data_IF_855425109302
#
_entry.id   IF_855425109302
#
_cell.length_a   1.000
_cell.length_b   1.000
_cell.length_c   1.000
_cell.angle_alpha   90.00
_cell.angle_beta   90.00
_cell.angle_gamma   90.00
#
_symmetry.space_group_name_H-M   'P 1'
#
loop_
_entity.id
_entity.type
_entity.pdbx_description
1 polymer ?
#
# COMPACT_ATOMS: atom_id res chain seq x y z
N UNK A 1 35.24 33.96 -28.19
CA UNK A 1 33.42 33.13 -28.68
C UNK A 1 33.66 32.07 -27.97
N UNK A 2 33.06 31.73 -26.79
CA UNK A 2 32.29 31.01 -25.86
C UNK A 2 30.63 30.13 -26.68
N UNK A 3 30.60 29.26 -26.14
CA UNK A 3 29.27 29.13 -26.75
C UNK A 3 28.55 28.77 -24.62
N UNK A 4 27.62 29.03 -24.92
CA UNK A 4 26.66 30.02 -23.44
C UNK A 4 25.80 28.16 -23.45
N UNK A 5 25.81 28.02 -22.06
CA UNK A 5 25.28 26.90 -21.68
C UNK A 5 23.40 27.52 -21.38
N UNK A 6 22.73 26.99 -22.05
CA UNK A 6 21.09 27.02 -21.81
C UNK A 6 20.87 26.52 -20.73
N UNK A 7 20.24 26.87 -19.41
CA UNK A 7 19.53 26.19 -18.30
C UNK A 7 18.47 25.11 -18.39
N UNK A 8 18.20 24.28 -18.33
CA UNK A 8 16.96 23.55 -18.08
C UNK A 8 16.44 24.28 -16.70
N UNK A 9 15.37 25.05 -17.67
CA UNK A 9 14.16 25.03 -16.32
C UNK A 9 12.92 24.94 -16.86
N UNK A 10 11.83 23.92 -16.65
CA UNK A 10 10.74 24.01 -16.62
C UNK A 10 10.22 22.02 -15.68
N UNK A 11 9.05 22.52 -15.41
CA UNK A 11 8.32 21.40 -14.21
C UNK A 11 8.83 21.11 -12.79
N UNK A 12 8.63 22.73 -12.14
CA UNK A 12 7.94 22.93 -10.98
C UNK A 12 6.24 23.32 -11.25
N UNK A 13 5.29 22.03 -11.17
CA UNK A 13 3.72 22.80 -11.03
C UNK A 13 3.15 21.37 -11.33
N UNK A 14 2.09 21.65 -9.90
CA UNK A 14 0.91 20.93 -10.21
C UNK A 14 0.97 19.66 -9.24
N UNK A 15 0.89 19.50 -8.09
CA UNK A 15 0.10 18.89 -7.06
C UNK A 15 -1.07 19.54 -6.26
N UNK A 16 -1.18 20.70 -6.32
CA UNK A 16 -2.44 21.12 -6.17
C UNK A 16 -3.84 21.03 -6.78
N UNK A 17 -4.85 20.08 -6.35
CA UNK A 17 -5.96 19.76 -7.27
C UNK A 17 -6.45 19.03 -6.44
N UNK A 18 -7.09 18.88 -5.60
CA UNK A 18 -7.96 17.94 -4.71
C UNK A 18 -8.69 18.42 -3.52
N UNK A 19 -9.24 19.59 -3.72
CA UNK A 19 -9.58 20.50 -3.02
C UNK A 19 -11.35 20.40 -3.60
N UNK A 20 -12.34 20.33 -3.86
CA UNK A 20 -13.48 20.43 -3.95
C UNK A 20 -14.79 19.31 -3.96
N UNK A 21 -15.17 19.43 -3.10
CA UNK A 21 -16.35 18.54 -2.79
C UNK A 21 -16.91 18.79 -1.70
N UNK A 22 -17.91 19.96 -1.61
CA UNK A 22 -18.90 20.49 -1.01
C UNK A 22 -20.07 19.89 -0.71
N UNK A 23 -20.45 19.90 0.47
CA UNK A 23 -22.13 19.83 0.72
C UNK A 23 -23.49 19.41 -0.02
N UNK A 24 -23.81 18.16 0.33
CA UNK A 24 -25.01 18.09 0.73
C UNK A 24 -25.62 16.41 0.09
N UNK A 25 -26.70 16.02 1.06
CA UNK A 25 -27.24 14.46 0.48
C UNK A 25 -27.34 13.67 1.94
N UNK A 26 -28.12 13.85 3.15
CA UNK A 26 -28.47 12.79 3.68
C UNK A 26 -29.46 11.95 2.69
N UNK A 27 -28.97 10.85 3.09
CA UNK A 27 -30.17 9.48 3.09
C UNK A 27 -29.41 8.42 4.26
N UNK A 28 -30.52 8.69 5.75
CA UNK A 28 -30.28 8.06 6.70
C UNK A 28 -31.40 6.94 6.49
N UNK A 29 -30.67 5.78 6.62
CA UNK A 29 -31.93 4.36 6.29
C UNK A 29 -31.57 4.12 7.84
N UNK A 30 -32.68 3.78 8.58
CA UNK A 30 -33.09 3.01 9.69
C UNK A 30 -32.06 2.27 11.07
N UNK A 31 -31.87 3.63 11.42
CA UNK A 31 -31.14 3.12 13.21
C UNK A 31 -32.73 2.94 13.85
N UNK A 32 -32.82 1.62 14.50
CA UNK A 32 -33.69 0.83 15.25
C UNK A 32 -33.03 1.55 16.59
N UNK A 33 -33.39 2.53 17.61
CA UNK A 33 -33.60 3.17 18.33
C UNK A 33 -33.84 1.80 19.93
N UNK A 34 -33.05 1.97 20.37
CA UNK A 34 -32.97 1.51 21.91
C UNK A 34 -31.82 1.83 22.74
N UNK A 35 -32.25 2.79 23.39
CA UNK A 35 -31.54 4.08 24.39
C UNK A 35 -29.82 3.96 24.40
N UNK A 36 -29.95 5.83 23.46
CA UNK A 36 -28.31 6.21 23.68
C UNK A 36 -27.52 6.48 24.02
N UNK A 37 -27.15 5.10 22.76
CA UNK A 37 -25.68 5.40 22.16
C UNK A 37 -25.75 4.76 20.97
N UNK A 38 -25.39 6.03 19.61
CA UNK A 38 -25.45 4.67 18.13
C UNK A 38 -23.88 4.63 18.45
N UNK A 39 -23.71 3.22 18.74
CA UNK A 39 -22.68 2.47 18.99
C UNK A 39 -22.55 2.30 17.22
N UNK A 40 -21.77 3.20 16.46
CA UNK A 40 -21.40 3.16 15.39
C UNK A 40 -20.40 1.95 15.11
N UNK A 41 -21.11 1.02 14.44
CA UNK A 41 -21.01 -0.66 14.13
C UNK A 41 -18.93 -0.40 13.30
N UNK A 42 -18.48 -0.99 13.53
CA UNK A 42 -17.43 -0.95 12.85
C UNK A 42 -17.40 -2.42 12.06
N UNK A 43 -16.92 -2.37 11.14
CA UNK A 43 -16.70 -4.10 9.89
C UNK A 43 -15.57 -4.64 10.99
N UNK A 44 -15.59 -5.86 10.11
CA UNK A 44 -14.64 -6.99 10.92
C UNK A 44 -12.46 -6.24 11.03
N UNK A 45 -12.91 -5.01 9.97
CA UNK A 45 -11.35 -4.59 9.95
C UNK A 45 -11.47 -2.97 10.69
N UNK A 46 -12.48 -2.51 11.40
CA UNK A 46 -12.08 -1.44 11.60
C UNK A 46 -12.99 -0.22 11.16
N UNK A 47 -13.26 -0.22 10.20
CA UNK A 47 -14.21 0.91 9.68
C UNK A 47 -15.38 1.25 9.59
N UNK A 48 -15.84 2.31 9.99
CA UNK A 48 -17.45 2.81 9.90
C UNK A 48 -17.85 3.41 8.85
N UNK A 49 -17.01 3.05 7.34
CA UNK A 49 -17.88 3.48 6.19
C UNK A 49 -16.54 3.70 5.06
N UNK A 50 -17.03 4.18 4.05
CA UNK A 50 -15.92 4.82 3.06
C UNK A 50 -15.63 3.56 1.84
N UNK A 51 -14.71 3.23 1.04
CA UNK A 51 -14.84 2.71 0.08
C UNK A 51 -13.75 0.99 0.18
N UNK A 52 -13.56 1.19 1.73
CA UNK A 52 -12.73 0.38 2.24
C UNK A 52 -13.64 -0.34 3.24
N UNK A 53 -14.68 -0.03 3.44
CA UNK A 53 -15.80 -0.66 4.28
C UNK A 53 -16.18 -2.24 3.98
N UNK A 54 -16.01 -3.14 4.30
CA UNK A 54 -16.74 -4.31 3.87
C UNK A 54 -18.56 -4.65 4.70
N UNK A 55 -19.36 -4.82 4.04
CA UNK A 55 -20.64 -4.78 4.07
C UNK A 55 -20.71 -6.49 4.58
N UNK A 56 -20.45 -6.95 5.58
CA UNK A 56 -20.41 -8.39 5.50
C UNK A 56 -20.41 -9.56 4.23
N UNK A 57 -20.38 -8.86 3.21
CA UNK A 57 -19.99 -10.38 2.16
C UNK A 57 -19.10 -11.49 1.65
N UNK A 58 -17.92 -10.47 2.63
CA UNK A 58 -16.67 -11.30 2.73
C UNK A 58 -16.98 -13.13 3.44
N UNK A 59 -16.70 -14.20 2.63
CA UNK A 59 -16.72 -15.79 3.01
C UNK A 59 -16.34 -15.65 4.50
N UNK A 60 -16.70 -15.58 5.82
CA UNK A 60 -16.33 -16.23 6.65
C UNK A 60 -15.80 -17.35 6.58
N UNK A 61 -14.07 -17.19 6.76
CA UNK A 61 -14.10 -18.68 7.20
C UNK A 61 -14.03 -19.41 7.92
N UNK A 62 -14.56 -20.58 8.31
CA UNK A 62 -14.95 -21.50 9.78
C UNK A 62 -14.11 -21.23 10.46
N UNK A 63 -14.06 -20.85 11.62
CA UNK A 63 -13.25 -21.00 12.74
C UNK A 63 -12.32 -21.97 12.83
N UNK A 64 -12.82 -23.44 12.55
CA UNK A 64 -11.80 -24.50 12.76
C UNK A 64 -10.50 -24.32 11.56
N UNK A 65 -11.30 -24.05 10.44
CA UNK A 65 -9.83 -23.64 9.77
C UNK A 65 -9.00 -22.62 9.31
N UNK A 66 -9.59 -21.30 10.30
CA UNK A 66 -8.94 -20.02 11.00
C UNK A 66 -7.78 -20.68 12.05
N UNK A 67 -8.59 -21.43 12.98
CA UNK A 67 -7.48 -22.23 14.16
C UNK A 67 -6.46 -22.11 13.58
N UNK A 68 -6.78 -23.77 12.46
CA UNK A 68 -5.76 -24.78 12.34
C UNK A 68 -4.62 -23.80 11.09
N UNK A 69 -4.88 -22.57 10.45
CA UNK A 69 -3.93 -21.73 9.78
C UNK A 69 -3.16 -21.14 10.74
N UNK A 70 -3.58 -20.52 11.83
CA UNK A 70 -3.01 -19.74 12.77
C UNK A 70 -2.15 -21.00 13.70
N UNK A 71 -2.11 -21.74 13.86
CA UNK A 71 -1.29 -23.29 14.48
C UNK A 71 -0.60 -23.62 13.32
N UNK A 72 -0.41 -23.72 12.33
CA UNK A 72 0.28 -24.03 11.30
C UNK A 72 2.14 -22.77 11.16
N UNK A 73 0.67 -21.04 11.56
CA UNK A 73 2.00 -19.90 11.78
C UNK A 73 2.53 -20.11 12.99
N UNK A 74 2.11 -20.31 13.96
CA UNK A 74 2.76 -20.33 15.13
C UNK A 74 4.12 -21.82 15.30
N UNK A 75 3.60 -22.87 14.57
CA UNK A 75 4.59 -23.56 14.46
C UNK A 75 6.04 -23.23 13.81
N UNK A 76 5.98 -22.76 12.23
CA UNK A 76 6.84 -21.92 11.58
C UNK A 76 7.63 -20.88 12.59
N UNK A 77 6.61 -19.90 13.39
CA UNK A 77 7.77 -18.63 14.43
C UNK A 77 8.61 -19.19 14.77
N UNK A 78 8.12 -20.42 15.53
CA UNK A 78 8.90 -21.32 16.93
C UNK A 78 10.36 -21.45 15.86
N UNK A 79 9.71 -21.97 15.00
CA UNK A 79 11.54 -22.34 13.87
C UNK A 79 11.86 -21.68 12.49
N UNK A 80 11.80 -20.18 12.78
CA UNK A 80 11.68 -19.41 11.54
C UNK A 80 12.57 -19.37 10.68
N UNK A 81 14.14 -19.35 11.38
CA UNK A 81 15.03 -19.91 9.74
C UNK A 81 15.10 -20.78 9.31
N UNK A 82 15.22 -21.87 10.08
CA UNK A 82 14.90 -22.97 9.26
C UNK A 82 13.65 -22.45 8.33
N UNK A 83 12.60 -22.52 8.48
CA UNK A 83 11.78 -22.17 7.61
C UNK A 83 11.90 -21.22 6.28
N UNK A 84 12.95 -20.23 6.70
CA UNK A 84 13.33 -19.26 5.72
C UNK A 84 13.94 -19.69 4.89
N UNK A 85 15.24 -20.41 5.41
CA UNK A 85 16.46 -21.09 4.90
C UNK A 85 15.82 -21.90 3.86
N UNK A 86 15.40 -22.69 4.45
CA UNK A 86 14.70 -24.28 3.86
C UNK A 86 13.72 -24.46 2.97
N UNK A 87 12.74 -23.60 3.53
CA UNK A 87 11.10 -23.81 2.85
C UNK A 87 10.80 -22.62 2.56
N UNK A 88 11.27 -21.38 1.62
CA UNK A 88 10.73 -20.29 1.60
C UNK A 88 9.83 -20.18 0.59
N UNK A 89 9.81 -21.45 -0.56
CA UNK A 89 8.67 -21.78 -1.77
C UNK A 89 7.85 -22.06 -0.99
N UNK A 90 7.47 -22.84 0.46
CA UNK A 90 6.23 -23.20 0.74
C UNK A 90 5.81 -22.44 1.96
N UNK A 91 6.57 -21.32 2.23
CA UNK A 91 6.34 -20.27 3.04
C UNK A 91 5.73 -19.03 1.75
N UNK A 92 6.21 -18.70 1.14
CA UNK A 92 5.39 -18.19 -0.14
C UNK A 92 4.25 -18.23 -0.34
N UNK A 93 4.31 -19.39 -0.94
CA UNK A 93 3.11 -20.22 -2.00
C UNK A 93 1.91 -20.65 -0.95
N UNK A 94 2.03 -21.39 0.02
CA UNK A 94 1.06 -21.88 1.00
C UNK A 94 0.77 -21.24 2.25
N UNK A 95 1.83 -20.14 1.97
CA UNK A 95 1.36 -19.30 3.46
C UNK A 95 0.99 -18.02 3.16
N UNK A 96 2.13 -17.26 2.64
CA UNK A 96 1.73 -15.64 2.13
C UNK A 96 0.85 -15.44 1.48
N UNK A 97 1.10 -16.51 0.10
CA UNK A 97 -0.45 -16.14 -0.72
C UNK A 97 -1.61 -16.72 -0.98
N UNK A 98 -1.80 -17.25 0.39
CA UNK A 98 -2.87 -18.22 0.96
C UNK A 98 -3.81 -17.30 2.29
N UNK A 99 -3.09 -16.13 2.91
CA UNK A 99 -3.75 -15.69 4.08
C UNK A 99 -2.99 -15.25 5.08
N UNK A 100 -1.76 -14.45 5.67
CA UNK A 100 -2.00 -14.29 6.98
C UNK A 100 -3.05 -14.16 8.12
N UNK A 101 -3.04 -15.24 9.09
CA UNK A 101 -4.39 -14.39 9.61
C UNK A 101 -3.51 -13.01 10.54
N UNK A 102 -5.04 -12.75 10.64
CA UNK A 102 -5.25 -11.24 11.37
C UNK A 102 -4.51 -10.67 12.90
N UNK A 103 -4.93 -11.96 13.20
CA UNK A 103 -4.10 -11.94 14.74
C UNK A 103 -2.56 -12.26 14.99
N UNK A 104 -2.35 -12.94 14.00
CA UNK A 104 -0.32 -13.14 13.24
C UNK A 104 0.16 -11.84 12.69
N UNK A 105 -0.34 -11.11 12.15
CA UNK A 105 0.41 -10.05 11.12
C UNK A 105 1.55 -9.13 11.97
N UNK A 106 1.19 -8.78 12.33
CA UNK A 106 2.51 -7.86 13.39
C UNK A 106 3.66 -8.82 13.18
N UNK A 107 3.31 -10.35 13.92
CA UNK A 107 4.93 -10.78 13.90
C UNK A 107 5.42 -11.48 12.59
N UNK A 108 4.11 -11.31 11.80
CA UNK A 108 4.65 -12.47 10.35
C UNK A 108 5.28 -11.48 9.73
N UNK A 109 4.86 -10.20 9.68
CA UNK A 109 4.84 -8.99 8.97
C UNK A 109 6.60 -8.21 9.09
N UNK A 110 6.83 -8.80 10.53
CA UNK A 110 8.15 -8.16 11.36
C UNK A 110 9.57 -9.05 10.52
N UNK A 111 9.01 -10.34 11.34
CA UNK A 111 9.90 -11.46 10.54
C UNK A 111 10.30 -11.41 9.09
N UNK A 112 8.88 -11.35 8.43
CA UNK A 112 8.90 -11.06 6.96
C UNK A 112 10.52 -10.11 6.28
N UNK A 113 9.91 -8.94 7.16
CA UNK A 113 10.72 -7.96 6.76
C UNK A 113 12.46 -8.13 7.07
N UNK A 114 12.81 -8.56 8.44
CA UNK A 114 13.52 -8.51 9.16
C UNK A 114 14.07 -7.57 10.14
N UNK A 115 12.82 -6.27 10.13
CA UNK A 115 12.37 -5.46 11.04
C UNK A 115 12.74 -6.10 12.61
N UNK A 116 12.13 -6.78 12.67
CA UNK A 116 12.30 -7.64 14.22
C UNK A 116 13.82 -7.66 14.44
N UNK A 117 14.43 -7.70 13.67
CA UNK A 117 15.55 -7.83 14.27
C UNK A 117 16.32 -6.13 14.26
N UNK A 118 16.15 -5.29 13.93
CA UNK A 118 16.45 -3.56 13.58
C UNK A 118 15.98 -3.72 14.97
N UNK A 119 14.74 -3.87 15.33
CA UNK A 119 13.95 -3.29 16.95
C UNK A 119 14.75 -4.18 17.96
N UNK A 120 14.68 -5.31 17.70
CA UNK A 120 16.52 -5.52 18.70
C UNK A 120 17.15 -5.59 19.03
N UNK A 121 17.81 -5.15 17.93
CA UNK A 121 19.11 -3.89 17.62
C UNK A 121 19.58 -3.03 18.28
N UNK A 122 18.49 -2.04 18.34
CA UNK A 122 18.02 -0.83 18.41
C UNK A 122 17.43 -0.29 19.59
N UNK A 123 17.29 -0.99 20.75
CA UNK A 123 16.45 -1.02 21.84
C UNK A 123 16.21 0.72 22.95
N UNK A 124 15.20 1.04 22.77
CA UNK A 124 15.20 2.38 23.14
C UNK A 124 15.40 3.33 22.24
N UNK A 125 15.76 3.40 20.67
CA UNK A 125 15.99 4.36 19.56
C UNK A 125 14.62 5.27 19.28
N UNK A 126 13.24 4.06 19.05
CA UNK A 126 12.22 4.61 18.85
C UNK A 126 11.75 5.92 19.72
N UNK A 127 11.95 5.85 20.89
CA UNK A 127 11.85 6.70 21.94
C UNK A 127 12.64 8.00 22.17
N UNK A 128 14.11 7.43 22.13
CA UNK A 128 14.83 8.43 21.58
C UNK A 128 14.27 9.72 20.30
N UNK A 129 14.32 9.19 19.31
CA UNK A 129 14.10 9.77 18.30
C UNK A 129 12.49 10.78 18.16
N UNK A 130 11.81 10.16 19.26
CA UNK A 130 10.18 10.82 19.61
C UNK A 130 10.50 12.07 20.70
N UNK A 131 11.42 11.84 21.65
CA UNK A 131 12.13 12.84 21.87
C UNK A 131 12.69 14.06 21.30
N UNK A 132 13.77 14.08 20.34
CA UNK A 132 14.31 14.55 19.50
C UNK A 132 13.21 16.20 18.72
N UNK A 133 13.89 16.74 18.35
CA UNK A 133 12.91 17.68 17.64
C UNK A 133 13.20 17.47 16.15
N UNK A 134 12.16 17.55 15.47
CA UNK A 134 12.24 17.42 13.98
C UNK A 134 12.33 18.50 13.47
N UNK A 135 12.74 18.58 12.09
CA UNK A 135 12.70 20.18 11.58
C UNK A 135 10.73 20.08 10.83
N UNK A 136 10.41 21.83 11.32
CA UNK A 136 9.41 22.35 11.58
C UNK A 136 8.72 22.07 10.10
N UNK A 137 9.21 22.28 8.95
CA UNK A 137 8.85 22.23 7.22
C UNK A 137 8.63 20.11 7.14
N UNK A 138 9.28 19.25 7.92
CA UNK A 138 7.59 18.16 7.79
C UNK A 138 6.95 18.11 8.82
N UNK A 139 7.09 18.34 10.11
CA UNK A 139 6.09 18.05 11.36
C UNK A 139 4.79 19.31 10.61
N UNK A 140 4.69 20.24 9.66
CA UNK A 140 3.75 21.06 9.29
C UNK A 140 2.89 20.42 8.09
N UNK A 141 3.84 19.44 6.95
CA UNK A 141 3.27 18.92 6.36
C UNK A 141 2.92 17.51 7.14
N UNK A 142 3.31 16.79 7.97
CA UNK A 142 2.69 15.45 8.57
C UNK A 142 1.37 15.89 9.24
N UNK A 143 1.27 16.98 10.13
CA UNK A 143 -0.01 17.72 10.98
C UNK A 143 -1.01 17.78 9.64
N UNK A 144 -0.74 18.25 8.31
CA UNK A 144 -1.56 18.29 7.36
C UNK A 144 -2.25 17.33 6.59
N UNK A 145 -1.32 16.17 6.86
CA UNK A 145 -2.19 14.89 5.94
C UNK A 145 -2.51 13.79 6.80
N UNK A 146 -2.32 13.53 8.44
CA UNK A 146 -2.68 12.67 9.52
C UNK A 146 -4.28 12.89 9.21
N UNK A 147 -4.90 13.88 9.10
CA UNK A 147 -6.39 13.98 8.83
C UNK A 147 -7.28 13.20 7.60
N UNK A 148 -5.91 12.94 6.69
CA UNK A 148 -6.53 12.31 5.62
C UNK A 148 -6.58 11.03 5.22
N UNK A 149 -5.90 10.56 6.54
CA UNK A 149 -5.24 9.25 6.47
C UNK A 149 -6.83 7.88 7.03
N UNK A 150 -6.89 7.17 6.48
CA UNK A 150 -8.44 6.38 6.63
C UNK A 150 -9.20 6.85 7.55
N UNK A 151 -9.84 8.51 6.98
CA UNK A 151 -10.49 9.10 8.22
C UNK A 151 -12.34 8.35 8.59
N UNK A 152 -12.39 7.39 8.04
CA UNK A 152 -13.29 5.96 8.44
C UNK A 152 -12.97 4.84 9.27
N UNK A 153 -11.83 4.99 9.42
CA UNK A 153 -10.95 3.48 10.61
C UNK A 153 -11.52 4.73 12.04
N UNK A 154 -11.81 3.70 12.66
CA UNK A 154 -11.88 3.44 14.39
C UNK A 154 -10.56 4.39 14.98
N UNK A 155 -9.51 3.98 14.64
CA UNK A 155 -8.38 4.38 15.15
C UNK A 155 -8.17 6.08 14.41
N UNK A 156 -8.57 6.35 13.39
CA UNK A 156 -8.20 7.52 13.05
C UNK A 156 -9.09 8.72 12.77
N UNK A 157 -10.62 8.20 12.84
CA UNK A 157 -11.73 8.90 12.85
C UNK A 157 -12.01 10.00 13.94
N UNK A 158 -11.15 9.87 14.78
CA UNK A 158 -10.59 11.17 16.07
C UNK A 158 -10.03 11.89 15.57
N UNK A 159 -10.10 13.02 15.38
CA UNK A 159 -9.05 14.41 15.03
C UNK A 159 -8.02 14.40 16.54
N UNK A 160 -7.26 14.20 16.44
CA UNK A 160 -5.81 14.61 17.63
C UNK A 160 -5.92 13.37 18.31
N UNK A 161 -7.06 12.15 18.14
CA UNK A 161 -7.19 11.02 18.86
C UNK A 161 -5.23 9.95 19.02
N UNK A 162 -5.36 9.17 19.47
CA UNK A 162 -4.82 8.01 20.05
C UNK A 162 -3.66 7.69 18.42
N UNK A 163 -4.57 7.18 17.47
CA UNK A 163 -4.54 6.37 16.15
C UNK A 163 -3.57 7.73 15.34
N UNK A 164 -4.01 9.31 15.28
CA UNK A 164 -3.39 10.19 14.74
C UNK A 164 -2.12 10.67 15.16
N UNK A 165 -1.65 10.56 16.74
CA UNK A 165 -1.32 10.82 17.48
C UNK A 165 -0.01 9.68 17.39
N UNK A 166 0.11 8.20 17.54
CA UNK A 166 0.88 7.82 16.99
C UNK A 166 1.20 7.61 15.86
N UNK A 167 0.33 7.53 14.84
CA UNK A 167 1.44 7.81 13.54
C UNK A 167 1.54 9.32 12.94
N UNK A 168 1.78 10.30 13.54
CA UNK A 168 2.83 11.71 13.67
C UNK A 168 4.09 10.93 14.80
N UNK A 169 3.85 10.54 15.84
CA UNK A 169 4.79 9.97 16.20
C UNK A 169 6.16 9.41 15.53
N UNK A 170 5.17 7.97 14.67
CA UNK A 170 6.29 7.64 13.90
C UNK A 170 6.60 8.05 12.43
N UNK A 171 6.05 8.82 11.90
CA UNK A 171 6.77 9.89 10.46
C UNK A 171 7.64 10.79 11.16
N UNK A 172 7.31 11.35 12.12
CA UNK A 172 8.46 12.53 12.73
C UNK A 172 9.78 11.66 13.25
N UNK A 173 9.27 10.43 13.68
CA UNK A 173 10.75 9.67 14.21
C UNK A 173 11.46 9.44 12.63
N UNK A 174 11.16 9.01 11.50
CA UNK A 174 11.12 8.61 10.53
C UNK A 174 11.76 9.72 10.11
N UNK A 175 11.30 10.93 9.50
CA UNK A 175 12.02 12.26 9.07
C UNK A 175 13.58 12.66 10.11
N UNK A 176 13.82 12.16 11.44
CA UNK A 176 14.69 12.25 12.04
C UNK A 176 15.80 11.31 12.08
N UNK A 177 15.51 9.96 11.81
CA UNK A 177 16.17 8.91 11.40
C UNK A 177 16.61 8.83 9.59
N UNK A 178 16.27 9.02 8.84
CA UNK A 178 16.15 9.44 7.32
C UNK A 178 15.94 11.29 7.14
N UNK A 179 16.95 12.34 7.37
CA UNK A 179 16.84 13.20 7.03
C UNK A 179 16.74 13.59 5.98
N UNK A 180 17.79 12.59 4.97
CA UNK A 180 18.11 13.07 3.40
C UNK A 180 17.00 12.79 2.95
N UNK A 181 16.19 11.57 3.23
CA UNK A 181 14.85 11.29 2.56
C UNK A 181 13.34 12.46 2.80
N UNK A 182 13.42 12.51 4.11
CA UNK A 182 12.53 13.05 5.03
C UNK A 182 11.26 12.71 4.79
N UNK A 183 10.45 13.58 4.52
CA UNK A 183 8.73 12.95 4.59
C UNK A 183 8.19 13.00 3.47
N UNK A 184 7.57 11.93 2.46
CA UNK A 184 6.93 12.14 1.55
C UNK A 184 5.37 12.08 1.92
N UNK A 185 4.07 12.26 1.36
CA UNK A 185 2.91 12.26 1.90
C UNK A 185 2.51 10.67 1.43
N UNK A 186 2.89 10.02 0.99
CA UNK A 186 2.68 8.66 0.23
C UNK A 186 3.18 7.67 1.44
N UNK A 187 4.25 8.32 2.39
CA UNK A 187 4.54 7.59 3.56
C UNK A 187 3.06 7.54 4.70
N UNK A 188 3.04 8.20 5.01
CA UNK A 188 1.25 7.95 5.81
C UNK A 188 0.27 6.93 5.43
N UNK A 189 0.07 6.60 4.76
CA UNK A 189 -1.50 5.75 4.80
C UNK A 189 -0.11 4.78 4.54
N UNK A 190 1.29 4.11 4.11
CA UNK A 190 2.20 3.08 4.74
C UNK A 190 2.02 2.73 6.21
N UNK A 191 2.30 3.90 6.83
CA UNK A 191 2.33 3.85 8.07
C UNK A 191 1.34 3.69 8.83
N UNK A 192 0.08 4.38 8.61
CA UNK A 192 -1.27 3.61 9.00
C UNK A 192 -1.30 2.37 8.65
N UNK A 193 -1.38 1.94 7.79
CA UNK A 193 -1.49 0.30 7.47
C UNK A 193 -1.07 -0.59 8.82
N UNK A 194 0.72 -0.36 8.77
CA UNK A 194 1.02 -1.14 9.95
C UNK A 194 0.30 -0.84 11.22
N UNK A 195 0.38 0.56 11.78
CA UNK A 195 0.09 0.96 12.73
C UNK A 195 -1.54 0.46 13.42
N UNK A 196 -2.11 -0.09 12.24
CA UNK A 196 -3.65 -0.49 12.37
C UNK A 196 -3.20 -2.36 12.87
N UNK A 197 -2.15 -2.55 12.41
CA UNK A 197 -1.87 -4.38 12.90
C UNK A 197 -0.58 -4.28 14.05
N UNK A 198 -0.26 -3.25 14.42
CA UNK A 198 1.14 -3.25 15.77
C UNK A 198 1.38 -2.42 15.78
N UNK A 199 2.00 -2.33 17.44
CA UNK A 199 2.40 -1.03 17.86
C UNK A 199 3.49 0.07 17.35
N UNK A 200 3.38 1.60 17.79
CA UNK A 200 4.00 2.37 16.82
C UNK A 200 5.60 2.00 16.89
N UNK A 201 6.19 1.68 17.65
CA UNK A 201 7.71 1.08 17.52
C UNK A 201 7.75 0.28 16.21
N UNK A 202 6.97 -1.07 16.59
CA UNK A 202 6.42 -2.21 16.02
C UNK A 202 6.85 -1.22 14.42
N UNK A 203 5.95 -0.97 14.26
CA UNK A 203 5.64 0.06 13.04
C UNK A 203 6.28 0.60 12.15
N UNK A 204 6.81 1.43 13.01
CA UNK A 204 8.50 2.28 13.14
C UNK A 204 8.86 1.64 11.76
N UNK A 205 10.34 0.03 12.78
CA UNK A 205 10.77 -0.65 11.72
C UNK A 205 10.36 -0.99 10.61
N UNK A 206 9.07 -1.53 10.80
CA UNK A 206 8.46 -1.51 9.39
C UNK A 206 8.26 -1.58 8.07
N UNK A 207 8.37 0.51 8.98
CA UNK A 207 8.69 1.97 7.80
C UNK A 207 9.85 1.66 7.25
N UNK A 208 10.65 1.53 8.42
CA UNK A 208 12.02 2.00 7.61
C UNK A 208 12.34 0.69 6.73
N UNK A 209 11.95 -0.47 7.05
CA UNK A 209 12.42 -1.47 6.11
C UNK A 209 11.85 -1.34 4.58
N UNK A 210 10.61 -1.09 4.88
CA UNK A 210 9.52 -0.50 3.61
C UNK A 210 10.44 0.45 2.33
N UNK A 211 11.17 1.54 3.16
CA UNK A 211 10.99 2.73 2.47
C UNK A 211 12.52 2.74 1.95
N UNK A 212 13.56 1.73 2.75
CA UNK A 212 15.17 1.44 2.67
C UNK A 212 15.02 0.44 1.67
N UNK A 213 14.61 -0.84 1.78
CA UNK A 213 14.79 -2.30 1.39
C UNK A 213 14.09 -2.46 0.39
N UNK A 214 12.89 -2.21 0.50
CA UNK A 214 11.23 -2.42 -0.74
C UNK A 214 11.31 -1.61 -1.57
N UNK A 215 11.35 -0.26 -1.42
CA UNK A 215 11.01 0.85 -1.95
C UNK A 215 12.41 1.73 -2.33
N UNK A 216 13.25 1.30 -2.26
CA UNK A 216 14.70 2.26 -2.21
C UNK A 216 14.33 3.56 -3.25
N UNK A 217 14.44 4.81 -2.61
CA UNK A 217 14.58 5.84 -3.71
C UNK A 217 12.87 6.45 -3.84
N UNK A 218 11.73 5.45 -3.62
CA UNK A 218 10.56 5.88 -4.31
C UNK A 218 10.00 7.48 -3.92
N UNK A 219 10.56 7.42 -2.29
CA UNK A 219 9.91 8.75 -1.41
C UNK A 219 11.35 10.27 -1.62
N UNK A 220 12.04 9.66 -2.70
CA UNK A 220 12.62 10.62 -2.94
C UNK A 220 12.25 12.12 -3.70
N UNK A 221 12.47 13.59 -3.30
CA UNK A 221 11.83 14.50 -4.18
C UNK A 221 12.11 14.54 -5.63
N UNK A 222 12.78 13.81 -6.31
CA UNK A 222 12.52 13.28 -7.35
C UNK A 222 12.12 12.32 -8.67
N UNK A 223 11.19 11.76 -7.66
CA UNK A 223 10.64 10.31 -8.06
C UNK A 223 11.48 9.45 -9.09
N UNK A 224 12.67 9.43 -9.33
CA UNK A 224 13.35 8.98 -10.03
C UNK A 224 13.12 7.41 -10.10
N UNK A 225 13.57 6.92 -8.69
CA UNK A 225 12.92 5.50 -9.02
C UNK A 225 11.62 4.73 -9.36
N UNK A 226 10.94 6.05 -9.14
CA UNK A 226 8.98 5.66 -9.08
C UNK A 226 8.77 5.71 -11.18
N UNK A 227 9.66 7.03 -11.36
CA UNK A 227 9.62 7.15 -13.20
C UNK A 227 10.40 5.88 -13.85
N UNK A 228 11.63 5.38 -13.22
CA UNK A 228 11.89 4.46 -14.49
C UNK A 228 11.48 3.02 -13.95
N UNK A 229 10.72 2.90 -12.64
CA UNK A 229 9.90 1.29 -12.43
C UNK A 229 8.52 1.72 -13.26
N UNK A 230 7.98 3.06 -13.65
CA UNK A 230 7.31 3.38 -14.66
C UNK A 230 7.43 2.98 -16.21
N UNK A 231 8.53 2.89 -16.95
CA UNK A 231 9.01 2.65 -17.55
C UNK A 231 8.92 0.98 -17.77
N UNK A 232 9.63 0.10 -16.71
CA UNK A 232 9.88 -0.81 -16.30
C UNK A 232 8.22 -1.50 -16.27
N UNK A 233 7.46 -0.87 -15.93
CA UNK A 233 6.08 -1.41 -15.90
C UNK A 233 4.97 -1.12 -17.05
N UNK A 234 5.36 -0.33 -18.10
CA UNK A 234 4.76 -0.05 -19.20
C UNK A 234 4.97 -0.94 -20.19
N UNK A 235 6.00 -1.02 -20.10
CA UNK A 235 7.03 -2.66 -21.09
C UNK A 235 6.48 -3.94 -20.58
N UNK A 236 6.17 -4.08 -19.17
CA UNK A 236 5.75 -5.17 -19.16
C UNK A 236 4.60 -5.53 -19.38
N UNK A 237 3.42 -4.55 -19.20
CA UNK A 237 2.24 -4.27 -20.14
C UNK A 237 2.31 -4.50 -21.34
N UNK A 238 3.21 -4.11 -22.16
CA UNK A 238 3.56 -4.14 -23.63
C UNK A 238 2.96 -5.75 -23.83
N UNK A 239 3.90 -6.27 -23.01
CA UNK A 239 3.87 -8.04 -22.87
C UNK A 239 2.99 -8.83 -22.78
N UNK A 240 2.35 -8.07 -21.47
CA UNK A 240 1.40 -8.79 -20.83
C UNK A 240 -0.13 -8.88 -21.13
N UNK A 241 -0.39 -7.34 -21.51
CA UNK A 241 -1.76 -6.89 -22.26
C UNK A 241 -1.44 -6.04 -23.23
N UNK A 242 -0.85 -6.19 -24.31
CA UNK A 242 -1.03 -5.52 -25.53
C UNK A 242 -1.94 -4.57 -25.97
N UNK A 243 -3.03 -4.77 -25.51
CA UNK A 243 -4.31 -4.34 -26.11
C UNK A 243 -4.38 -2.79 -25.23
N UNK A 244 -4.23 -2.83 -23.79
CA UNK A 244 -4.28 -2.15 -22.95
C UNK A 244 -2.98 -1.30 -23.24
N UNK A 245 -1.78 -1.94 -23.39
CA UNK A 245 -0.76 -1.16 -23.96
C UNK A 245 -1.20 0.37 -24.93
N UNK A 246 -1.45 -0.04 -25.57
CA UNK A 246 -2.07 0.23 -27.39
C UNK A 246 -2.86 1.56 -26.81
N UNK A 247 -4.04 1.30 -26.08
CA UNK A 247 -4.65 2.15 -25.78
C UNK A 247 -4.21 3.30 -24.81
N UNK A 248 -3.56 3.28 -23.71
CA UNK A 248 -2.87 4.13 -23.00
C UNK A 248 -1.80 4.69 -23.94
N UNK A 249 -0.83 4.38 -24.49
CA UNK A 249 -0.16 4.81 -25.61
C UNK A 249 -1.29 5.85 -26.90
N UNK A 250 -1.82 5.28 -27.16
CA UNK A 250 -2.87 6.26 -28.13
C UNK A 250 -3.48 7.15 -27.48
N UNK A 251 -3.77 7.31 -26.08
CA UNK A 251 -4.21 8.59 -25.41
C UNK A 251 -2.82 9.45 -24.53
N UNK A 252 -1.61 9.24 -25.07
CA UNK A 252 -0.83 9.31 -24.20
C UNK A 252 -0.78 9.40 -22.69
N UNK A 253 -1.17 8.02 -22.53
CA UNK A 253 -1.67 8.16 -20.71
C UNK A 253 0.08 7.68 -20.30
N UNK A 254 0.90 8.82 -19.43
CA UNK A 254 1.90 8.15 -19.13
C UNK A 254 2.07 7.37 -17.51
N UNK A 255 2.20 5.97 -17.27
CA UNK A 255 2.23 5.02 -15.98
C UNK A 255 2.38 6.17 -14.85
N UNK A 256 3.74 7.22 -14.98
CA UNK A 256 3.05 8.16 -13.55
C UNK A 256 2.16 8.96 -13.03
N UNK A 257 1.08 9.06 -13.76
CA UNK A 257 -0.37 9.74 -13.83
C UNK A 257 -0.71 8.69 -12.97
N UNK A 258 -1.05 7.20 -12.97
CA UNK A 258 -1.63 6.67 -12.07
C UNK A 258 -1.38 6.07 -11.14
N UNK A 259 0.26 5.13 -11.47
CA UNK A 259 0.61 4.38 -11.35
C UNK A 259 1.68 4.94 -9.71
N UNK A 260 1.63 5.92 -9.38
CA UNK A 260 2.22 6.60 -8.43
C UNK A 260 2.06 6.63 -7.14
N UNK A 261 0.61 6.73 -6.89
CA UNK A 261 -0.29 6.27 -5.68
C UNK A 261 0.02 4.91 -5.49
N UNK A 262 -0.40 4.02 -6.51
CA UNK A 262 -0.77 2.73 -6.65
C UNK A 262 0.72 1.88 -5.68
N UNK A 263 1.60 2.50 -6.38
CA UNK A 263 2.87 1.46 -5.85
C UNK A 263 3.54 2.08 -4.73
N UNK A 264 3.83 3.87 -4.32
CA UNK A 264 4.23 4.38 -3.30
C UNK A 264 3.48 4.21 -2.34
N UNK A 265 2.11 4.03 -2.29
CA UNK A 265 1.37 3.60 -1.34
C UNK A 265 1.09 1.73 -1.26
N UNK A 266 1.51 1.32 -1.87
CA UNK A 266 1.27 -0.16 -1.47
C UNK A 266 -0.37 -0.54 -1.71
N UNK A 267 -0.90 0.10 -2.68
CA UNK A 267 -2.26 0.28 -2.94
C UNK A 267 -3.37 0.22 -1.65
N UNK A 268 -2.63 0.45 -0.46
CA UNK A 268 -3.45 0.74 0.37
C UNK A 268 -4.81 2.00 0.19
N UNK A 269 -4.68 2.65 -0.45
CA UNK A 269 -5.66 3.48 -0.76
C UNK A 269 -6.99 3.30 -2.07
N UNK A 270 -6.43 2.42 -2.51
CA UNK A 270 -7.13 2.37 -3.78
C UNK A 270 -7.88 0.86 -4.03
N UNK A 271 -7.47 -0.07 -3.63
CA UNK A 271 -7.83 -1.28 -3.45
C UNK A 271 -8.92 -1.61 -1.93
N UNK A 272 -9.97 -2.84 -2.25
CA UNK A 272 -10.64 -2.89 -1.26
C UNK A 272 -9.90 -3.57 -0.26
N UNK A 273 -10.34 -3.51 1.05
CA UNK A 273 -9.65 -3.69 2.65
C UNK A 273 -8.78 -4.65 2.12
N UNK A 274 -9.60 -5.97 1.67
CA UNK A 274 -9.59 -7.27 1.72
C UNK A 274 -8.05 -7.70 1.19
N UNK A 275 -8.37 -7.09 0.14
CA UNK A 275 -7.23 -6.79 -1.25
C UNK A 275 -5.84 -6.24 -0.73
N UNK A 276 -6.10 -5.36 -0.16
CA UNK A 276 -4.65 -4.18 0.76
C UNK A 276 -3.89 -5.80 1.01
N UNK A 277 -4.77 -6.43 2.46
CA UNK A 277 -3.76 -7.53 3.04
C UNK A 277 -3.31 -8.26 2.44
N UNK A 278 -3.89 -8.71 1.67
CA UNK A 278 -3.44 -9.46 0.81
C UNK A 278 -2.37 -9.20 0.10
N UNK A 279 -2.30 -7.70 -0.74
CA UNK A 279 -1.06 -7.19 -1.40
C UNK A 279 -0.29 -7.24 -0.35
N UNK A 280 -0.07 -6.58 0.72
CA UNK A 280 0.70 -6.96 1.96
C UNK A 280 1.65 -7.97 2.49
N UNK A 281 0.67 -8.91 2.33
CA UNK A 281 1.07 -10.50 2.71
C UNK A 281 2.12 -11.18 2.19
N UNK A 282 2.01 -10.80 0.33
CA UNK A 282 2.77 -11.42 -0.70
C UNK A 282 4.22 -10.13 -0.89
N UNK A 283 3.44 -9.17 -0.44
CA UNK A 283 4.45 -7.80 -0.93
C UNK A 283 6.00 -7.98 0.31
N UNK A 284 5.65 -8.11 1.66
CA UNK A 284 6.99 -8.55 2.79
C UNK A 284 7.66 -9.76 2.59
N UNK A 285 6.72 -10.89 1.67
CA UNK A 285 7.44 -11.99 1.40
C UNK A 285 8.31 -12.01 -0.03
N UNK A 286 7.93 -11.30 -1.19
CA UNK A 286 8.58 -11.40 -2.41
C UNK A 286 8.68 -10.13 -3.06
N UNK A 287 8.55 -9.26 -2.16
CA UNK A 287 8.93 -7.46 -2.53
C UNK A 287 8.51 -6.93 -3.49
N UNK A 288 8.69 -6.26 -4.10
CA UNK A 288 7.98 -4.62 -4.75
C UNK A 288 7.88 -5.27 -6.18
N UNK A 289 8.05 -7.12 -6.62
CA UNK A 289 7.48 -7.48 -7.66
C UNK A 289 6.51 -7.68 -7.62
N UNK A 290 5.55 -7.80 -6.35
CA UNK A 290 3.83 -8.07 -5.94
C UNK A 290 3.70 -6.56 -6.45
N UNK A 291 4.00 -5.60 -5.81
CA UNK A 291 3.75 -4.52 -6.60
C UNK A 291 2.95 -4.31 -8.35
N UNK A 292 4.22 -4.32 -8.86
CA UNK A 292 3.65 -4.17 -10.47
C UNK A 292 2.88 -5.84 -11.06
N UNK A 293 2.79 -6.63 -10.51
CA UNK A 293 1.83 -7.63 -10.29
C UNK A 293 0.65 -7.81 -10.09
N UNK A 294 0.79 -6.92 -9.30
CA UNK A 294 -1.05 -5.94 -8.92
C UNK A 294 -1.31 -4.94 -9.93
N UNK A 295 -0.44 -4.30 -10.15
CA UNK A 295 -0.81 -3.39 -11.04
C UNK A 295 -1.03 -3.78 -12.28
N UNK A 296 -0.32 -4.70 -13.42
CA UNK A 296 -0.80 -5.06 -14.46
C UNK A 296 -2.12 -6.06 -14.62
N UNK A 297 -2.03 -6.78 -13.36
CA UNK A 297 -4.07 -7.34 -12.74
C UNK A 297 -4.84 -6.42 -12.79
N UNK A 298 -4.42 -5.49 -12.48
CA UNK A 298 -5.40 -3.84 -12.57
C UNK A 298 -5.50 -3.65 -13.90
N UNK A 299 -5.08 -3.27 -14.22
CA UNK A 299 -4.57 -2.76 -15.75
C UNK A 299 -5.66 -3.93 -16.92
N UNK A 300 -5.00 -5.15 -16.30
CA UNK A 300 -5.21 -6.28 -17.07
C UNK A 300 -7.42 -6.33 -17.15
N UNK A 301 -7.61 -6.00 -15.24
CA UNK A 301 -9.13 -6.25 -15.35
C UNK A 301 -9.58 -4.54 -15.82
N UNK A 302 -9.12 -3.59 -15.70
CA UNK A 302 -9.58 -2.38 -16.63
C UNK A 302 -9.59 -2.26 -18.13
N UNK A 303 -8.72 -2.45 -18.26
CA UNK A 303 -8.71 -2.20 -20.34
C UNK A 303 -8.03 -3.82 -20.89
N UNK A 304 -8.34 -4.69 -20.28
CA UNK A 304 -7.83 -5.89 -21.03
C UNK A 304 -8.93 -6.99 -21.98
N UNK A 305 -10.19 -6.13 -22.40
CA UNK A 305 -10.85 -6.32 -23.15
C UNK A 305 -11.31 -5.07 -24.35
N UNK A 306 -11.80 -5.67 -25.29
CA UNK A 306 -12.53 -4.95 -26.43
C UNK A 306 -13.78 -4.16 -25.82
N UNK A 307 -14.64 -4.50 -25.39
CA UNK A 307 -15.94 -4.40 -24.40
C UNK A 307 -15.29 -3.25 -23.53
N UNK A 308 -14.48 -3.30 -22.37
CA UNK A 308 -14.12 -2.30 -21.41
C UNK A 308 -13.44 -1.30 -22.17
N UNK A 309 -13.03 -1.37 -23.75
CA UNK A 309 -12.27 -0.29 -24.32
C UNK A 309 -13.74 0.64 -25.07
N UNK A 310 -14.36 0.13 -25.25
CA UNK A 310 -15.63 0.62 -26.08
C UNK A 310 -16.10 1.80 -25.36
N UNK A 311 -16.47 1.81 -23.73
CA UNK A 311 -16.83 2.66 -22.62
C UNK A 311 -15.62 4.25 -22.67
N UNK A 312 -14.56 3.58 -23.04
CA UNK A 312 -13.24 4.57 -22.71
C UNK A 312 -13.17 5.36 -24.51
N UNK A 313 -13.74 6.52 -24.53
CA UNK A 313 -13.47 6.93 -25.60
C UNK A 313 -12.28 8.11 -25.94
N UNK A 314 -11.71 8.54 -24.50
CA UNK A 314 -11.13 9.40 -24.48
C UNK A 314 -10.04 9.00 -22.98
N UNK A 315 -9.06 10.15 -23.10
CA UNK A 315 -8.01 10.42 -21.63
C UNK A 315 -8.81 10.81 -20.81
N UNK A 316 -10.07 10.98 -20.40
CA UNK A 316 -10.32 11.72 -19.33
C UNK A 316 -11.00 10.19 -18.75
N UNK A 317 -11.96 9.98 -19.52
CA UNK A 317 -12.76 8.20 -19.15
C UNK A 317 -11.79 7.40 -18.56
N UNK A 318 -10.60 6.75 -19.57
CA UNK A 318 -9.51 6.20 -19.02
C UNK A 318 -8.94 6.40 -17.88
N UNK A 319 -8.40 7.98 -17.82
CA UNK A 319 -8.17 8.50 -16.27
C UNK A 319 -8.75 8.42 -15.37
N UNK A 320 -10.05 8.62 -15.51
CA UNK A 320 -11.24 8.38 -14.22
C UNK A 320 -11.35 6.69 -13.94
N UNK A 321 -11.47 5.63 -15.10
CA UNK A 321 -11.30 4.49 -14.83
C UNK A 321 -10.08 4.15 -14.04
N UNK A 322 -8.89 4.09 -14.07
CA UNK A 322 -7.67 4.41 -13.83
C UNK A 322 -7.78 5.12 -12.20
N UNK A 323 -8.05 5.83 -11.61
CA UNK A 323 -8.24 6.63 -10.29
C UNK A 323 -9.55 5.77 -9.56
N UNK A 324 -10.26 5.63 -9.80
CA UNK A 324 -11.26 5.08 -9.24
C UNK A 324 -11.89 3.66 -10.01
N UNK A 325 -10.76 2.58 -8.80
CA UNK A 325 -11.08 1.11 -9.32
C UNK A 325 -12.57 1.12 -8.44
N UNK A 326 -13.51 0.58 -9.17
CA UNK A 326 -14.42 -0.35 -8.29
C UNK A 326 -14.41 -1.16 -7.96
N UNK A 327 -14.95 -1.39 -5.79
CA UNK A 327 -14.67 -2.36 -5.47
C UNK A 327 -14.89 -3.94 -6.12
N UNK A 328 -16.38 -3.78 -6.73
CA UNK A 328 -16.93 -5.20 -7.56
C UNK A 328 -15.84 -5.71 -8.45
N UNK A 329 -14.70 -4.65 -8.82
CA UNK A 329 -14.45 -5.27 -10.14
C UNK A 329 -13.02 -5.99 -9.73
N UNK A 330 -12.32 -6.15 -8.46
CA UNK A 330 -11.36 -6.77 -7.95
C UNK A 330 -11.82 -7.33 -6.39
N UNK A 331 -11.72 -8.91 -6.19
CA UNK A 331 -12.32 -9.16 -5.48
C UNK A 331 -10.89 -10.30 -4.69
N UNK A 332 -11.02 -10.39 -3.41
CA UNK A 332 -9.78 -10.90 -2.48
C UNK A 332 -8.67 -12.70 -3.59
N UNK A 333 -9.69 -13.31 -3.91
CA UNK A 333 -10.13 -14.48 -4.42
C UNK A 333 -9.25 -14.60 -5.77
N UNK A 334 -9.72 -13.23 -6.57
CA UNK A 334 -9.63 -13.13 -8.15
C UNK A 334 -8.46 -12.78 -8.43
N UNK A 335 -7.60 -11.79 -7.51
CA UNK A 335 -6.46 -11.26 -7.31
C UNK A 335 -5.68 -11.77 -6.96
N UNK A 336 -5.62 -12.50 -5.52
CA UNK A 336 -4.66 -13.73 -5.63
C UNK A 336 -4.01 -14.67 -7.05
N UNK A 337 -5.36 -14.89 -7.09
CA UNK A 337 -5.18 -16.27 -8.71
C UNK A 337 -4.74 -15.36 -9.38
N UNK A 338 -5.22 -14.30 -10.09
CA UNK A 338 -4.49 -13.94 -10.99
C UNK A 338 -2.74 -13.09 -11.18
N UNK A 339 -2.41 -12.66 -9.80
CA UNK A 339 -1.54 -12.46 -9.29
C UNK A 339 0.01 -13.53 -9.53
N UNK A 340 -0.93 -14.72 -8.93
CA UNK A 340 0.22 -16.18 -9.47
C UNK A 340 0.11 -16.99 -10.44
N UNK A 341 -0.53 -16.20 -11.70
CA UNK A 341 -0.49 -16.73 -12.67
C UNK A 341 0.23 -15.91 -13.48
N UNK A 342 0.20 -14.61 -13.12
CA UNK A 342 1.22 -13.38 -14.12
C UNK A 342 2.65 -13.58 -13.62
N UNK A 343 2.97 -14.41 -12.44
CA UNK A 343 4.45 -14.81 -12.28
C UNK A 343 5.06 -15.48 -13.68
N UNK A 344 4.36 -16.41 -14.39
CA UNK A 344 5.31 -17.34 -15.47
C UNK A 344 5.40 -15.90 -16.71
N UNK A 345 4.55 -14.53 -16.76
CA UNK A 345 4.88 -14.22 -17.58
C UNK A 345 5.61 -13.24 -17.71
N UNK A 346 6.30 -12.61 -16.35
CA UNK A 346 6.95 -11.60 -15.69
C UNK A 346 8.51 -12.28 -15.63
N UNK A 347 8.98 -13.21 -16.29
CA UNK A 347 10.10 -13.78 -16.29
C UNK A 347 11.15 -13.15 -17.00
N UNK A 348 11.81 -11.93 -16.80
CA UNK A 348 12.58 -11.04 -17.18
C UNK A 348 13.54 -10.65 -16.28
N UNK A 349 15.14 -11.21 -16.66
CA UNK A 349 15.77 -10.70 -15.32
C UNK A 349 15.96 -9.06 -15.92
N UNK A 350 15.28 -8.32 -15.39
CA UNK A 350 15.77 -6.71 -14.98
C UNK A 350 16.05 -6.90 -13.88
N UNK A 351 17.79 -6.69 -13.70
CA UNK A 351 18.36 -6.62 -13.35
C UNK A 351 17.86 -5.88 -11.24
N UNK A 352 19.01 -6.35 -10.48
CA UNK A 352 19.29 -6.05 -9.38
C UNK A 352 18.05 -5.97 -8.61
N UNK A 353 17.17 -7.38 -8.19
CA UNK A 353 16.40 -7.57 -7.23
C UNK A 353 16.90 -9.14 -5.92
N UNK A 354 18.34 -8.87 -6.34
CA UNK A 354 18.84 -9.73 -5.25
C UNK A 354 19.72 -8.65 -4.44
N UNK A 355 19.25 -8.90 -3.33
CA UNK A 355 19.30 -8.97 -1.94
C UNK A 355 18.17 -8.88 -0.49
N UNK A 356 17.25 -9.93 -0.99
CA UNK A 356 16.95 -10.81 0.30
C UNK A 356 17.99 -12.14 0.52
N UNK A 357 18.49 -12.24 1.39
CA UNK A 357 19.20 -13.79 2.14
C UNK A 357 18.43 -14.91 1.91
#
# INVERSE_FOLDING_TARGET
>A
ATPSSSSASLMSGTLESLSGLGEDGSSVGSDSEINGLTVRRTDKYGFLGGNQYSDGGDKEVRVEVARQREMKWLDMFANWDKWIKHRFQKVRTLRCRKGVPSSLRSKAWQLLSNSQELLLANPGKFEELEREQGEAKWLDIIEKDLHRQFPFHEMFAARGGHGQQDLYRILKAYTIYRPDEGYCQAQAPVAAVLLMHMPAEQAFWCLVQICEKYLPGYYSAGLEAIQLDGEIFFSLLRRTCPMAYRHLKKFKIDPILYMTEWFMCIFSRTLPWACVLRVWDMFFCEGVKIVFRVGLVLLKQMLGSVDKLRELQGMYETMERLRNISPDMIREDILVQEVSVCECVCLVPCFCFCSQP
#
